data_IF_379250013030
#
_entry.id   IF_379250013030
#
_cell.length_a   1.000
_cell.length_b   1.000
_cell.length_c   1.000
_cell.angle_alpha   90.00
_cell.angle_beta   90.00
_cell.angle_gamma   90.00
#
_symmetry.space_group_name_H-M   'P 1'
#
loop_
_entity.id
_entity.type
_entity.pdbx_description
1 polymer ?
#
# COMPACT_ATOMS: atom_id res chain seq x y z
N UNK A 1 -5.30 4.84 -27.57
CA UNK A 1 -4.89 3.74 -26.88
C UNK A 1 -4.22 4.75 -25.45
N UNK A 2 -4.53 3.82 -24.37
CA UNK A 2 -4.16 4.07 -23.44
C UNK A 2 -2.51 3.94 -22.76
N UNK A 3 -1.88 4.50 -22.18
CA UNK A 3 -0.68 4.50 -21.72
C UNK A 3 -0.65 3.66 -20.97
N UNK A 4 0.53 2.89 -21.33
CA UNK A 4 0.78 1.27 -20.84
C UNK A 4 1.73 1.98 -19.23
N UNK A 5 1.46 1.42 -18.02
CA UNK A 5 1.75 1.45 -16.65
C UNK A 5 1.77 0.40 -15.88
N UNK A 6 2.59 0.57 -14.72
CA UNK A 6 2.57 -0.01 -13.71
C UNK A 6 2.16 0.37 -12.39
N UNK A 7 1.88 0.18 -11.49
CA UNK A 7 1.49 0.47 -10.50
C UNK A 7 2.02 0.04 -8.93
N UNK A 8 2.61 0.86 -7.95
CA UNK A 8 3.03 0.69 -6.95
C UNK A 8 2.15 -0.12 -5.80
N UNK A 9 1.94 -1.15 -5.44
CA UNK A 9 0.76 -1.95 -5.14
C UNK A 9 1.23 -2.14 -3.71
N UNK A 10 0.70 -1.40 -2.47
CA UNK A 10 0.70 -1.71 -0.96
C UNK A 10 0.13 -2.70 -0.47
N UNK A 11 -1.25 -3.25 -1.16
CA UNK A 11 -2.42 -3.86 -0.58
C UNK A 11 -3.20 -2.99 0.14
N UNK A 12 -3.14 -1.64 0.20
CA UNK A 12 -3.71 -0.72 1.54
C UNK A 12 -4.62 0.08 0.76
N UNK A 13 -5.89 0.75 1.57
CA UNK A 13 -6.85 1.69 0.75
C UNK A 13 -6.91 2.64 -0.18
N UNK A 14 -5.34 2.96 -0.06
CA UNK A 14 -4.92 4.42 -1.37
C UNK A 14 -4.33 3.83 -2.19
N UNK A 15 -3.42 2.57 -2.20
CA UNK A 15 -3.22 1.87 -3.81
C UNK A 15 -4.47 1.42 -4.80
N UNK A 16 -5.47 0.84 -3.90
CA UNK A 16 -6.89 -0.02 -3.73
C UNK A 16 -7.33 1.61 -4.41
N UNK A 17 -7.48 2.49 -3.86
CA UNK A 17 -8.50 4.13 -4.24
C UNK A 17 -7.78 4.78 -5.47
N UNK A 18 -6.38 4.92 -5.38
CA UNK A 18 -5.78 5.09 -6.77
C UNK A 18 -5.66 4.42 -7.74
N UNK A 19 -5.66 3.40 -7.73
CA UNK A 19 -5.74 1.83 -9.14
C UNK A 19 -7.27 1.96 -9.82
N UNK A 20 -8.32 2.26 -8.67
CA UNK A 20 -9.54 2.53 -9.25
C UNK A 20 -9.34 3.93 -9.87
N UNK A 21 -9.17 4.52 -9.53
CA UNK A 21 -9.16 6.23 -10.34
C UNK A 21 -8.21 5.74 -11.88
N UNK A 22 -7.15 5.18 -11.33
CA UNK A 22 -6.05 5.30 -12.86
C UNK A 22 -6.08 4.24 -13.98
N UNK A 23 -7.05 3.26 -13.76
CA UNK A 23 -8.00 2.34 -14.52
C UNK A 23 -8.55 2.53 -16.12
N UNK A 24 -9.41 3.70 -15.68
CA UNK A 24 -9.95 4.76 -16.52
C UNK A 24 -8.81 5.73 -17.43
N UNK A 25 -7.98 5.91 -17.06
CA UNK A 25 -7.11 6.53 -17.44
C UNK A 25 -5.48 5.68 -18.52
N UNK A 26 -5.17 4.82 -17.48
CA UNK A 26 -4.36 3.73 -18.05
C UNK A 26 -4.50 2.64 -18.53
N UNK A 27 -3.56 1.68 -19.13
CA UNK A 27 -3.18 0.57 -19.21
C UNK A 27 -2.35 -0.36 -18.86
N UNK A 28 -2.66 -0.73 -16.99
CA UNK A 28 -1.89 -1.18 -16.06
C UNK A 28 -1.63 -2.37 -16.47
N UNK A 29 -0.24 -2.66 -16.22
CA UNK A 29 0.14 -4.29 -16.92
C UNK A 29 0.72 -4.57 -15.59
N UNK A 30 1.00 -4.47 -14.43
CA UNK A 30 1.80 -4.86 -13.57
C UNK A 30 1.16 -4.17 -12.29
N UNK A 31 1.14 -5.13 -10.97
CA UNK A 31 1.47 -4.06 -9.89
C UNK A 31 2.88 -4.52 -8.80
N UNK A 32 3.53 -3.68 -8.70
CA UNK A 32 5.02 -3.80 -8.24
C UNK A 32 4.58 -3.48 -6.88
N UNK A 33 5.46 -4.62 -5.87
CA UNK A 33 5.23 -4.36 -4.73
C UNK A 33 6.67 -4.90 -3.93
N UNK A 34 7.04 -4.15 -3.04
CA UNK A 34 8.47 -4.45 -2.35
C UNK A 34 8.19 -5.62 -1.01
N UNK A 35 8.96 -6.56 -1.33
CA UNK A 35 8.48 -7.48 -0.42
C UNK A 35 9.73 -7.96 0.67
N UNK A 36 9.96 -8.07 1.76
CA UNK A 36 11.03 -8.48 3.10
C UNK A 36 11.09 -10.09 2.53
N UNK A 37 12.14 -10.75 1.85
CA UNK A 37 11.74 -11.74 1.83
C UNK A 37 12.45 -12.88 2.84
N UNK A 38 12.71 -12.00 4.30
CA UNK A 38 13.03 -12.79 5.19
C UNK A 38 11.85 -12.97 5.97
N UNK A 39 10.87 -12.80 5.85
CA UNK A 39 9.48 -12.89 6.10
C UNK A 39 8.19 -12.83 5.37
N UNK A 40 8.46 -13.06 4.07
CA UNK A 40 7.46 -13.19 2.95
C UNK A 40 6.24 -12.15 3.07
N UNK A 41 6.49 -10.59 3.71
CA UNK A 41 5.50 -9.63 3.82
C UNK A 41 5.71 -8.61 3.17
N UNK A 42 4.88 -7.55 3.17
CA UNK A 42 5.54 -5.85 2.73
C UNK A 42 6.02 -5.34 4.18
N UNK A 43 7.24 -4.80 4.03
CA UNK A 43 7.68 -4.02 5.19
C UNK A 43 6.43 -2.91 5.53
N UNK A 44 6.45 -2.83 6.74
CA UNK A 44 5.39 -1.53 7.64
C UNK A 44 3.84 -2.31 7.75
N UNK A 45 3.55 -2.50 6.12
CA UNK A 45 1.85 -2.97 5.89
C UNK A 45 1.50 -5.03 6.78
N UNK A 46 3.13 -5.31 6.88
CA UNK A 46 2.79 -6.86 7.67
C UNK A 46 1.76 -7.86 6.55
N UNK A 47 1.26 -6.93 5.35
CA UNK A 47 0.70 -8.00 4.27
C UNK A 47 1.40 -9.32 3.66
N UNK A 48 1.07 -10.50 3.94
CA UNK A 48 1.98 -11.44 3.74
C UNK A 48 1.82 -11.80 1.80
N UNK A 49 2.97 -12.26 1.27
CA UNK A 49 2.85 -12.63 -0.14
C UNK A 49 1.56 -13.34 -0.68
N UNK A 50 1.12 -14.47 -0.08
CA UNK A 50 0.06 -15.07 -0.19
C UNK A 50 -1.47 -14.35 -0.98
N UNK A 51 -1.59 -12.90 0.40
CA UNK A 51 -2.68 -12.04 0.25
C UNK A 51 -2.25 -11.84 -1.11
N UNK A 52 -1.32 -10.95 -1.10
CA UNK A 52 -0.74 -10.51 -2.22
C UNK A 52 -1.50 -10.99 -3.67
N UNK A 53 -0.72 -12.25 -3.70
CA UNK A 53 -1.18 -12.80 -4.94
C UNK A 53 -2.42 -13.12 -4.62
N UNK A 54 -3.33 -13.50 -3.78
CA UNK A 54 -4.91 -13.20 -4.10
C UNK A 54 -5.52 -12.22 -4.36
N UNK A 55 -5.28 -10.89 -3.95
CA UNK A 55 -5.65 -9.63 -4.65
C UNK A 55 -5.30 -9.61 -6.08
N UNK A 56 -4.19 -9.78 -6.27
CA UNK A 56 -3.54 -9.52 -8.11
C UNK A 56 -4.39 -10.63 -9.09
N UNK A 57 -4.96 -11.40 -7.96
CA UNK A 57 -5.94 -12.62 -8.98
C UNK A 57 -6.77 -11.98 -9.05
N UNK A 58 -7.73 -12.00 -8.08
CA UNK A 58 -9.10 -11.06 -8.16
C UNK A 58 -8.93 -10.17 -9.06
N UNK A 59 -7.98 -8.65 -8.84
CA UNK A 59 -7.97 -7.72 -10.02
C UNK A 59 -7.56 -7.82 -10.80
N UNK A 60 -7.28 -9.20 -11.76
CA UNK A 60 -6.38 -9.28 -12.72
C UNK A 60 -5.59 -8.76 -13.39
N UNK A 61 -4.83 -8.09 -12.54
CA UNK A 61 -3.54 -7.16 -12.99
C UNK A 61 -2.10 -8.64 -12.13
N UNK A 62 -0.97 -8.61 -13.15
CA UNK A 62 -0.28 -9.66 -12.43
C UNK A 62 0.84 -8.96 -11.50
N UNK A 63 1.18 -9.21 -10.41
CA UNK A 63 1.83 -9.31 -9.57
C UNK A 63 3.69 -9.37 -9.95
N UNK A 64 4.24 -8.44 -9.52
CA UNK A 64 5.86 -8.40 -9.40
C UNK A 64 6.21 -7.83 -8.55
N UNK A 65 7.25 -9.02 -7.45
CA UNK A 65 7.53 -8.49 -6.19
C UNK A 65 9.18 -7.88 -6.82
N UNK A 66 10.01 -6.92 -5.86
CA UNK A 66 11.04 -6.65 -5.73
C UNK A 66 11.48 -7.12 -4.59
N UNK A 67 12.15 -7.88 -4.08
CA UNK A 67 12.79 -8.48 -3.05
C UNK A 67 13.91 -7.86 -2.30
N UNK A 68 13.56 -7.57 -1.24
CA UNK A 68 14.51 -6.75 -0.11
C UNK A 68 14.84 -8.47 1.23
N UNK A 69 16.14 -8.31 1.37
CA UNK A 69 16.78 -8.83 2.77
C UNK A 69 17.28 -7.78 3.50
N UNK A 70 16.99 -7.99 5.05
CA UNK A 70 17.26 -6.63 5.66
C UNK A 70 18.56 -6.72 6.02
N UNK A 71 19.06 -7.82 5.20
CA UNK A 71 21.23 -7.85 5.56
C UNK A 71 21.38 -7.46 4.35
N UNK A 72 20.69 -6.90 2.87
CA UNK A 72 20.88 -6.11 1.51
C UNK A 72 20.93 -5.05 1.96
N UNK A 73 22.48 -4.71 1.61
CA UNK A 73 22.65 -3.27 1.24
C UNK A 73 22.03 -2.65 0.34
N UNK A 74 21.63 -1.36 0.54
CA UNK A 74 20.84 -0.35 0.00
C UNK A 74 20.91 -0.49 -1.74
N UNK A 75 22.27 -0.80 -2.13
CA UNK A 75 22.92 -0.82 -3.49
C UNK A 75 22.08 -2.55 -4.49
N UNK A 76 22.05 -3.62 -3.48
CA UNK A 76 21.33 -4.37 -3.71
C UNK A 76 19.73 -4.16 -4.58
N UNK A 77 19.30 -3.53 -3.69
CA UNK A 77 17.83 -3.26 -3.19
C UNK A 77 17.71 -2.21 -4.82
N UNK A 78 18.73 -1.54 -5.21
CA UNK A 78 18.63 -0.62 -6.44
C UNK A 78 19.00 -1.35 -7.67
N UNK A 79 20.00 -2.55 -7.70
CA UNK A 79 20.31 -3.19 -8.66
C UNK A 79 19.07 -4.28 -9.31
N UNK A 80 18.32 -4.90 -8.24
CA UNK A 80 17.33 -5.52 -8.43
C UNK A 80 15.76 -4.58 -9.47
N UNK A 81 15.29 -3.59 -8.34
CA UNK A 81 14.60 -2.18 -8.81
C UNK A 81 14.84 -2.21 -10.40
N UNK A 82 16.03 -1.87 -10.68
CA UNK A 82 16.91 -1.37 -12.29
C UNK A 82 16.17 -2.37 -12.70
N UNK A 83 16.40 -3.68 -12.94
CA UNK A 83 16.00 -4.39 -13.87
C UNK A 83 14.75 -5.37 -13.49
N UNK A 84 13.77 -4.90 -12.64
CA UNK A 84 12.44 -4.77 -12.75
C UNK A 84 12.08 -3.89 -13.72
N UNK A 85 12.48 -2.59 -13.74
CA UNK A 85 12.48 -1.10 -14.33
C UNK A 85 12.17 -1.46 -15.95
N UNK A 86 13.72 -2.27 -16.11
CA UNK A 86 14.63 -1.93 -17.48
C UNK A 86 13.30 -3.11 -17.96
N UNK A 87 13.05 -4.39 -17.93
CA UNK A 87 12.08 -5.30 -18.16
C UNK A 87 10.70 -4.44 -18.30
N UNK A 88 10.07 -3.28 -17.58
CA UNK A 88 9.21 -2.99 -18.07
C UNK A 88 9.14 -1.81 -18.77
N UNK A 89 10.16 -1.57 -19.27
CA UNK A 89 10.46 -0.61 -20.44
C UNK A 89 10.58 -1.27 -21.73
N UNK A 90 11.06 -2.03 -21.99
CA UNK A 90 11.30 -3.49 -23.09
C UNK A 90 9.93 -3.88 -23.44
N UNK A 91 8.43 -3.50 -22.49
CA UNK A 91 7.38 -4.22 -22.69
C UNK A 91 6.47 -2.50 -22.86
N UNK A 92 7.44 -1.64 -23.28
CA UNK A 92 6.80 -0.24 -23.61
C UNK A 92 6.03 0.49 -22.19
N UNK A 93 6.13 -0.21 -21.18
CA UNK A 93 5.83 0.55 -19.43
C UNK A 93 6.53 1.86 -19.70
N UNK A 94 5.79 3.12 -19.43
CA UNK A 94 6.54 3.91 -19.86
C UNK A 94 6.38 5.06 -18.29
N UNK A 95 5.30 4.63 -17.52
CA UNK A 95 4.60 5.55 -16.34
C UNK A 95 4.39 4.70 -15.24
N UNK A 96 4.93 4.84 -13.89
CA UNK A 96 5.20 4.52 -12.58
C UNK A 96 3.90 5.31 -12.19
N UNK A 97 2.73 4.59 -11.58
CA UNK A 97 1.92 5.21 -10.72
C UNK A 97 1.58 5.00 -8.98
N UNK A 98 1.59 5.78 -7.93
CA UNK A 98 1.68 5.91 -6.49
C UNK A 98 0.26 6.32 -6.11
N UNK A 99 0.38 5.46 -4.80
CA UNK A 99 -1.59 6.09 -3.88
C UNK A 99 -1.01 6.97 -3.12
N UNK A 100 -0.31 8.58 -3.17
CA UNK A 100 0.27 9.57 -2.17
C UNK A 100 -0.35 10.38 -2.22
N UNK A 101 -1.19 10.67 -1.39
CA UNK A 101 -2.31 11.88 -1.18
C UNK A 101 -1.13 13.34 -0.70
N UNK A 102 -0.52 13.90 -0.07
CA UNK A 102 -0.02 15.09 0.53
C UNK A 102 1.24 14.94 0.64
N UNK A 103 1.94 14.12 0.98
CA UNK A 103 3.16 13.54 1.82
C UNK A 103 4.21 14.44 0.45
N UNK A 104 4.98 15.71 0.15
CA UNK A 104 5.49 16.16 -0.75
C UNK A 104 7.11 15.81 -0.76
N UNK A 105 7.35 15.74 0.51
CA UNK A 105 8.56 14.98 0.12
C UNK A 105 9.17 13.98 -0.39
N UNK A 106 8.19 12.88 -0.22
CA UNK A 106 7.78 11.35 -0.70
C UNK A 106 7.46 11.73 -2.48
N UNK A 107 6.63 12.25 -2.78
CA UNK A 107 6.37 12.55 -3.83
C UNK A 107 7.62 12.99 -4.98
N UNK A 108 8.21 14.06 -4.49
CA UNK A 108 9.60 14.69 -5.33
C UNK A 108 10.78 13.53 -4.83
N UNK A 109 10.50 12.57 -4.13
CA UNK A 109 11.87 11.71 -4.34
C UNK A 109 11.34 10.42 -5.51
N UNK A 110 9.80 10.08 -5.46
CA UNK A 110 9.32 9.59 -6.13
C UNK A 110 9.26 9.31 -8.07
N UNK A 111 9.19 11.29 -8.10
CA UNK A 111 9.55 11.68 -9.05
C UNK A 111 11.18 11.73 -9.62
N UNK A 112 12.09 12.01 -8.75
CA UNK A 112 13.33 12.14 -9.07
C UNK A 112 13.69 11.02 -9.50
N UNK A 113 13.56 9.94 -8.62
CA UNK A 113 13.91 8.16 -8.57
C UNK A 113 13.30 7.75 -10.45
N UNK A 114 12.19 7.57 -10.74
CA UNK A 114 11.51 7.67 -12.25
C UNK A 114 11.75 8.44 -13.03
N UNK A 115 12.43 9.59 -12.74
CA UNK A 115 13.03 10.87 -13.87
C UNK A 115 14.12 10.17 -14.05
N UNK A 116 15.24 9.35 -13.05
CA UNK A 116 16.45 9.04 -13.26
C UNK A 116 16.36 7.56 -14.61
N UNK A 117 15.60 7.16 -13.79
CA UNK A 117 15.20 5.69 -14.50
C UNK A 117 14.33 5.85 -16.53
N UNK A 118 14.18 7.31 -16.43
CA UNK A 118 13.12 6.92 -17.73
C UNK A 118 11.91 7.22 -17.75
N UNK A 119 11.42 6.90 -16.09
CA UNK A 119 9.72 7.09 -16.69
C UNK A 119 8.96 8.11 -16.00
N UNK A 120 7.94 8.38 -16.35
CA UNK A 120 6.85 9.33 -15.98
C UNK A 120 6.47 9.06 -14.84
N UNK A 121 5.67 9.72 -14.01
CA UNK A 121 4.50 9.49 -12.59
C UNK A 121 3.46 10.02 -12.59
N UNK A 122 2.42 9.31 -12.29
CA UNK A 122 1.57 9.82 -12.22
C UNK A 122 0.81 9.70 -10.64
N UNK A 123 0.04 10.60 -10.12
CA UNK A 123 0.03 10.38 -8.33
C UNK A 123 -2.36 10.46 -8.44
N UNK A 124 -2.78 9.73 -8.94
CA UNK A 124 -4.45 9.51 -8.99
C UNK A 124 -5.00 10.36 -7.37
N UNK A 125 -4.54 10.27 -6.27
CA UNK A 125 -5.05 10.51 -5.00
C UNK A 125 -4.19 12.02 -4.75
N UNK A 126 -3.56 12.45 -5.38
CA UNK A 126 -2.33 14.01 -5.48
C UNK A 126 -3.27 14.92 -4.69
N UNK A 127 -3.44 15.62 -3.55
CA UNK A 127 -3.86 17.04 -3.29
C UNK A 127 -5.59 16.84 -3.40
N UNK A 128 -5.99 15.56 -3.16
CA UNK A 128 -7.20 15.85 -2.77
C UNK A 128 -7.21 15.84 -1.23
N UNK A 129 -8.55 16.00 -0.76
CA UNK A 129 -9.30 15.83 0.59
C UNK A 129 -8.99 14.57 1.19
N UNK A 130 -8.40 14.90 2.16
CA UNK A 130 -8.26 12.57 2.68
C UNK A 130 -9.86 12.65 3.21
N UNK A 131 -10.39 13.24 3.81
CA UNK A 131 -12.00 12.92 4.15
C UNK A 131 -12.57 12.65 2.66
N UNK A 132 -12.38 13.90 1.84
CA UNK A 132 -13.13 12.87 0.09
C UNK A 132 -12.55 11.63 0.15
N UNK A 133 -11.16 11.40 -0.13
CA UNK A 133 -10.82 9.84 -0.43
C UNK A 133 -11.48 8.96 0.30
N UNK A 134 -11.38 9.37 1.60
CA UNK A 134 -12.09 7.94 2.66
C UNK A 134 -13.23 7.34 2.36
N UNK A 135 -14.19 8.68 1.95
CA UNK A 135 -15.75 8.95 1.98
C UNK A 135 -16.00 8.00 0.93
N UNK A 136 -14.66 8.79 -0.79
CA UNK A 136 -14.91 7.78 -1.78
C UNK A 136 -14.55 6.53 -1.87
N UNK A 137 -14.05 5.96 -1.39
CA UNK A 137 -13.58 4.58 -0.67
C UNK A 137 -14.57 3.96 -0.07
N UNK A 138 -15.50 4.41 0.43
CA UNK A 138 -16.70 3.84 1.52
C UNK A 138 -17.58 3.17 0.61
N UNK A 139 -17.42 5.16 -0.03
CA UNK A 139 -18.99 4.79 -0.95
C UNK A 139 -19.07 4.57 -2.43
N UNK A 140 -17.77 3.99 -2.71
CA UNK A 140 -17.31 3.02 -3.70
C UNK A 140 -17.50 1.71 -3.77
N UNK A 141 -17.95 1.19 -2.23
CA UNK A 141 -17.77 -0.39 -1.61
C UNK A 141 -16.77 -1.12 -1.51
N UNK A 142 -15.50 -0.23 -1.49
CA UNK A 142 -14.38 -0.91 -0.87
C UNK A 142 -14.72 -1.90 0.43
N UNK A 143 -13.59 -3.01 0.72
CA UNK A 143 -13.53 -3.10 2.15
C UNK A 143 -12.24 -3.59 2.95
N UNK A 144 -11.88 -2.61 3.63
CA UNK A 144 -10.48 -2.60 3.86
C UNK A 144 -10.27 -3.25 5.23
N UNK A 145 -9.64 -4.36 5.98
CA UNK A 145 -9.36 -3.94 7.41
C UNK A 145 -7.96 -3.43 7.87
N UNK A 146 -8.06 -2.70 9.14
CA UNK A 146 -6.70 -2.39 9.58
C UNK A 146 -5.90 -3.28 10.03
N UNK A 147 -4.38 -3.14 9.49
CA UNK A 147 -3.71 -4.28 10.18
C UNK A 147 -2.67 -3.82 10.65
N UNK A 148 -2.56 -2.54 11.25
CA UNK A 148 -1.28 -1.77 11.94
C UNK A 148 -1.73 -0.49 11.98
N UNK A 149 -1.72 -0.45 13.47
CA UNK A 149 -1.60 0.91 13.98
C UNK A 149 -0.28 1.02 14.82
N UNK A 150 -0.15 2.65 15.17
CA UNK A 150 1.05 3.90 16.05
C UNK A 150 0.58 3.07 17.17
N UNK A 151 0.51 2.55 18.21
CA UNK A 151 0.17 2.65 19.18
C UNK A 151 0.70 3.89 20.21
N UNK A 152 1.15 4.55 19.55
CA UNK A 152 1.23 5.92 20.29
C UNK A 152 -0.08 6.80 20.26
N UNK A 153 -0.87 6.75 18.94
CA UNK A 153 -1.97 7.55 18.83
C UNK A 153 -3.18 6.41 18.55
N UNK A 154 -3.14 5.58 18.66
CA UNK A 154 -4.44 4.39 18.37
C UNK A 154 -4.21 3.26 18.93
N UNK A 155 -4.92 2.67 19.94
CA UNK A 155 -4.48 1.49 21.00
C UNK A 155 -5.19 0.21 19.60
N UNK A 156 -4.98 -0.71 20.77
CA UNK A 156 -4.56 -2.44 19.92
C UNK A 156 -6.68 -2.85 18.97
N UNK A 157 -7.80 -1.94 20.16
CA UNK A 157 -9.20 -1.89 19.27
C UNK A 157 -9.02 -1.40 17.82
N UNK A 158 -8.22 -0.47 17.46
CA UNK A 158 -8.55 -0.35 16.23
C UNK A 158 -7.65 -1.29 15.30
N UNK A 159 -7.07 -2.17 15.24
CA UNK A 159 -6.86 -3.27 14.69
C UNK A 159 -7.73 -4.72 14.06
N UNK A 160 -8.12 -5.00 13.16
CA UNK A 160 -8.87 -5.80 12.96
C UNK A 160 -10.47 -5.17 12.86
N UNK A 161 -10.04 -4.22 12.74
CA UNK A 161 -11.49 -3.21 11.85
C UNK A 161 -11.66 -2.76 10.91
N UNK A 162 -12.83 -3.10 10.30
CA UNK A 162 -13.04 -2.52 8.68
C UNK A 162 -13.06 -0.98 8.57
N UNK A 163 -12.30 -0.39 7.60
CA UNK A 163 -13.10 0.88 7.10
C UNK A 163 -14.60 1.26 6.72
N UNK A 164 -15.06 2.10 7.84
CA UNK A 164 -16.45 2.42 7.37
C UNK A 164 -16.55 3.56 8.27
N UNK A 165 -17.97 4.30 8.31
CA UNK A 165 -18.05 5.18 8.75
C UNK A 165 -18.17 5.91 10.56
N UNK A 166 -18.10 4.25 10.76
CA UNK A 166 -18.07 4.22 11.93
C UNK A 166 -16.31 4.20 12.91
N UNK A 167 -15.57 3.73 11.93
CA UNK A 167 -14.63 4.22 11.99
C UNK A 167 -13.87 5.27 12.04
N UNK A 168 -14.36 5.95 11.32
CA UNK A 168 -14.39 7.35 11.12
C UNK A 168 -14.74 8.15 12.24
N UNK A 169 -15.70 7.58 12.91
CA UNK A 169 -16.19 8.80 14.28
C UNK A 169 -15.56 8.52 15.13
N UNK A 170 -15.04 7.04 15.28
CA UNK A 170 -14.01 6.98 16.33
C UNK A 170 -12.37 7.22 16.56
N UNK A 171 -12.49 7.78 14.98
CA UNK A 171 -10.68 8.24 15.18
C UNK A 171 -10.97 9.36 16.06
N UNK A 172 -9.50 9.18 17.28
CA UNK A 172 -9.32 10.45 17.84
C UNK A 172 -8.96 12.04 17.39
N UNK A 173 -9.23 13.08 17.66
CA UNK A 173 -8.85 13.75 17.18
C UNK A 173 -7.47 14.41 17.21
N UNK A 174 -7.17 14.89 15.69
CA UNK A 174 -5.48 15.36 15.62
C UNK A 174 -5.41 13.98 14.37
N UNK A 175 -5.80 12.60 14.20
CA UNK A 175 -5.62 11.47 13.60
C UNK A 175 -5.57 12.09 12.61
N UNK A 176 -4.94 11.52 11.33
CA UNK A 176 -5.05 11.66 10.03
C UNK A 176 -6.19 10.90 8.98
N UNK A 177 -7.34 11.23 9.10
CA UNK A 177 -8.19 10.21 8.45
C UNK A 177 -7.90 9.34 7.52
N UNK A 178 -6.97 9.49 6.52
CA UNK A 178 -6.37 8.72 5.72
C UNK A 178 -5.13 7.99 6.32
N UNK A 179 -4.76 8.10 7.61
CA UNK A 179 -3.41 7.99 7.95
C UNK A 179 -2.36 7.93 7.59
N UNK A 180 -1.88 9.02 6.62
CA UNK A 180 -0.62 9.07 5.90
C UNK A 180 0.02 9.79 6.68
N UNK A 181 0.13 9.89 7.85
CA UNK A 181 1.41 10.31 8.78
C UNK A 181 2.10 8.82 9.57
N UNK A 182 1.27 7.66 9.28
CA UNK A 182 1.79 6.35 9.90
C UNK A 182 0.44 6.43 10.91
N UNK A 183 0.16 6.67 11.42
CA UNK A 183 -0.91 5.89 12.30
C UNK A 183 -1.78 4.74 11.92
N UNK A 184 -2.33 4.11 10.86
CA UNK A 184 -2.86 3.18 10.90
C UNK A 184 -2.19 2.57 9.29
N UNK A 185 -2.10 1.34 8.77
CA UNK A 185 -2.17 0.17 7.93
C UNK A 185 -3.32 0.21 7.55
N UNK A 186 -3.81 -0.62 6.11
CA UNK A 186 -5.25 -1.66 5.86
C UNK A 186 -4.80 -2.33 4.99
N UNK A 187 -5.49 -3.72 4.48
CA UNK A 187 -5.26 -4.54 3.54
C UNK A 187 -7.28 -4.46 2.84
N UNK A 188 -7.20 -4.12 1.55
CA UNK A 188 -8.03 -4.05 0.88
C UNK A 188 -8.55 -5.59 0.89
N UNK A 189 -9.69 -5.98 0.81
CA UNK A 189 -10.15 -7.18 0.44
C UNK A 189 -11.73 -7.64 -0.51
N UNK A 190 -12.05 -6.48 -0.78
CA UNK A 190 -13.24 -6.28 -1.33
C UNK A 190 -13.37 -4.62 -2.42
N UNK A 191 -14.23 -4.80 -3.38
CA UNK A 191 -14.27 -3.41 -3.87
C UNK A 191 -14.40 -3.46 -5.69
N UNK A 192 -14.59 -2.43 -6.07
CA UNK A 192 -15.10 -2.49 -7.32
C UNK A 192 -14.06 -2.82 -8.46
N UNK A 193 -12.95 -2.67 -8.04
CA UNK A 193 -11.52 -3.42 -8.61
C UNK A 193 -10.98 -4.91 -8.79
N UNK A 194 -12.06 -5.59 -7.66
CA UNK A 194 -11.69 -7.16 -7.21
C UNK A 194 -13.08 -7.80 -8.27
N UNK A 195 -12.87 -8.65 -8.77
CA UNK A 195 -13.50 -9.76 -9.91
C UNK A 195 -14.50 -10.37 -8.68
N UNK A 196 -13.62 -11.18 -7.05
CA UNK A 196 -14.20 -11.87 -6.38
C UNK A 196 -13.37 -11.14 -5.04
N UNK A 197 -14.32 -11.15 -3.59
CA UNK A 197 -13.46 -11.02 -2.69
C UNK A 197 -12.54 -11.40 -2.37
N UNK A 198 -11.19 -11.15 -2.01
CA UNK A 198 -9.79 -11.82 -1.15
C UNK A 198 -10.93 -12.69 0.26
N UNK A 199 -11.10 -13.99 -0.17
CA UNK A 199 -11.08 -14.77 1.27
C UNK A 199 -9.54 -14.73 2.36
N UNK A 200 -10.43 -13.62 3.31
CA UNK A 200 -9.37 -13.88 4.74
C UNK A 200 -9.89 -13.93 6.08
N UNK A 201 -9.18 -14.17 6.54
CA UNK A 201 -9.53 -14.62 8.13
C UNK A 201 -8.98 -13.60 9.44
N UNK A 202 -9.01 -13.18 9.97
CA UNK A 202 -7.89 -12.45 11.24
C UNK A 202 -7.35 -13.77 12.07
N UNK A 203 -5.87 -12.89 12.29
CA UNK A 203 -5.19 -14.13 13.03
C UNK A 203 -4.89 -13.08 14.42
N UNK A 204 -3.99 -13.14 15.41
CA UNK A 204 -3.51 -13.07 16.79
C UNK A 204 -3.10 -11.80 16.29
N UNK A 205 -3.52 -10.88 17.63
CA UNK A 205 -2.92 -9.61 17.70
C UNK A 205 -1.91 -9.41 18.80
N UNK A 206 -0.59 -8.35 18.02
CA UNK A 206 0.39 -8.38 18.42
C UNK A 206 0.87 -7.29 18.96
N UNK A 207 1.90 -6.86 19.46
CA UNK A 207 2.70 -5.28 19.73
C UNK A 207 4.22 -5.33 19.44
N UNK A 208 4.25 -4.69 18.70
CA UNK A 208 6.16 -4.74 17.91
C UNK A 208 6.65 -3.15 18.33
N UNK A 209 8.06 -3.28 19.14
CA UNK A 209 8.60 -2.00 19.42
C UNK A 209 9.68 -1.77 18.32
N UNK A 210 9.90 -0.63 17.20
CA UNK A 210 11.22 -0.37 17.15
C UNK A 210 11.83 0.71 17.24
N UNK A 211 13.16 0.57 17.63
CA UNK A 211 14.11 1.46 18.07
C UNK A 211 14.10 2.54 16.77
N UNK A 212 13.51 4.10 17.42
CA UNK A 212 13.89 5.27 16.84
C UNK A 212 14.72 5.71 16.88
N UNK A 213 15.89 6.46 15.46
CA UNK A 213 17.10 6.56 15.89
C UNK A 213 17.42 8.09 16.08
N UNK A 214 16.22 9.10 15.84
CA UNK A 214 15.62 10.33 16.36
C UNK A 214 14.68 10.66 17.63
N UNK A 215 14.60 9.37 18.17
CA UNK A 215 13.42 9.52 19.20
C UNK A 215 14.27 9.10 20.52
N UNK A 216 14.21 9.50 21.54
CA UNK A 216 15.05 8.77 23.10
C UNK A 216 14.11 7.43 23.19
N UNK A 217 12.68 7.40 22.67
CA UNK A 217 11.75 6.33 22.97
C UNK A 217 11.10 5.66 21.55
N UNK A 218 11.40 4.27 21.87
CA UNK A 218 11.09 3.40 21.08
C UNK A 218 9.57 3.73 20.43
N UNK A 219 9.23 3.55 18.96
CA UNK A 219 8.22 3.42 18.28
C UNK A 219 6.94 2.21 18.85
N UNK A 220 5.94 1.90 19.13
CA UNK A 220 5.60 0.56 19.22
C UNK A 220 4.33 0.29 18.76
N UNK A 221 3.94 -0.55 17.65
CA UNK A 221 3.09 -0.31 16.77
C UNK A 221 2.29 -1.70 17.34
N UNK A 222 0.46 -1.92 17.08
CA UNK A 222 -0.50 -2.88 17.18
C UNK A 222 -0.77 -3.47 15.66
N UNK A 223 -0.49 -4.64 15.54
CA UNK A 223 -0.24 -5.58 14.40
C UNK A 223 -1.49 -6.40 14.51
N UNK A 224 -2.46 -6.59 13.72
CA UNK A 224 -3.30 -8.02 13.44
C UNK A 224 -2.85 -8.87 12.63
N UNK A 225 -2.69 -10.37 12.82
CA UNK A 225 -2.04 -10.94 11.22
C UNK A 225 -3.91 -11.17 10.31
N UNK A 226 -3.40 -11.07 8.76
CA UNK A 226 -4.14 -11.56 8.51
C UNK A 226 -4.12 -12.86 7.10
N UNK A 227 -4.72 -14.11 7.17
CA UNK A 227 -4.61 -15.27 6.45
C UNK A 227 -5.26 -15.11 5.33
N UNK A 228 -4.85 -15.90 4.29
CA UNK A 228 -5.85 -16.22 3.56
C UNK A 228 -6.39 -17.38 3.73
N UNK A 229 -8.20 -17.33 3.63
CA UNK A 229 -8.92 -18.60 3.98
C UNK A 229 -8.68 -19.26 2.93
N UNK A 230 -8.98 -20.75 2.91
CA UNK A 230 -9.13 -21.87 2.00
C UNK A 230 -10.45 -21.56 0.77
#
# INVERSE_FOLDING_TARGET
>A
MKTKAYFNWSSGKDSALALYRALNRFDIKALLTVIDSTNNRIPMHGTNLDLLKAQSQSIGIPLVTCDIKTEYSEDKYKISLQEIIDKFKSQEISTALFGDIHLLELKISREEKCRQAGLKTDFPLWNNSPQELLHEFIDSGFKAIITCVDGSVLDKTFVGRIIDYDFINDLPDGVDICGENGEYHSFVFDGPIFKESVPCHLGPVSYKEYPCQDLKQNTGFWYIDIYNAP
#
